data_IF_111574842514
#
_entry.id   IF_111574842514
#
_cell.length_a   1.000
_cell.length_b   1.000
_cell.length_c   1.000
_cell.angle_alpha   90.00
_cell.angle_beta   90.00
_cell.angle_gamma   90.00
#
_symmetry.space_group_name_H-M   'P 1'
#
loop_
_entity.id
_entity.type
_entity.pdbx_description
1 polymer ?
#
# COMPACT_ATOMS: atom_id res chain seq x y z
N UNK A 1 16.07 13.92 -12.31
CA UNK A 1 15.81 14.51 -11.31
C UNK A 1 14.89 13.58 -10.03
N UNK A 2 15.33 13.25 -9.49
CA UNK A 2 14.09 11.90 -8.42
C UNK A 2 13.28 13.30 -7.78
N UNK A 3 11.79 13.49 -7.57
CA UNK A 3 10.96 14.23 -6.37
C UNK A 3 10.02 12.95 -5.95
N UNK A 4 9.67 13.67 -4.77
CA UNK A 4 8.75 12.66 -3.91
C UNK A 4 7.63 14.05 -4.22
N UNK A 5 6.47 14.02 -3.42
CA UNK A 5 5.65 14.52 -3.16
C UNK A 5 4.52 14.28 -2.85
N UNK A 6 4.02 14.52 -1.83
CA UNK A 6 2.84 14.01 -0.52
C UNK A 6 1.62 14.46 -0.96
N UNK A 7 0.89 13.57 -1.07
CA UNK A 7 -0.60 13.78 -1.96
C UNK A 7 -2.07 14.22 -1.19
N UNK A 8 -3.21 14.20 -0.66
CA UNK A 8 -4.09 14.21 -0.20
C UNK A 8 -5.40 13.53 -1.26
N UNK A 9 -6.25 12.66 -0.41
CA UNK A 9 -7.18 11.69 -1.33
C UNK A 9 -8.36 11.43 0.02
N UNK A 10 -9.07 12.49 -0.49
CA UNK A 10 -10.30 12.10 -0.20
C UNK A 10 -11.58 10.87 -0.11
N UNK A 11 -11.52 9.76 1.38
CA UNK A 11 -12.06 9.19 1.13
C UNK A 11 -13.31 8.61 2.00
N UNK A 12 -13.84 7.73 1.69
CA UNK A 12 -15.75 7.86 1.92
C UNK A 12 -15.38 6.29 2.21
N UNK A 13 -15.77 6.01 3.86
CA UNK A 13 -16.13 4.56 4.00
C UNK A 13 -17.61 4.12 4.76
N UNK A 14 -18.17 3.40 4.76
CA UNK A 14 -19.41 3.48 5.39
C UNK A 14 -19.58 3.39 6.92
N UNK A 15 -18.51 3.01 7.38
CA UNK A 15 -17.99 2.66 8.84
C UNK A 15 -17.74 3.78 9.36
N UNK A 16 -16.72 3.99 8.81
CA UNK A 16 -16.02 5.54 9.01
C UNK A 16 -16.05 6.83 8.67
N UNK A 17 -17.19 7.09 7.43
CA UNK A 17 -17.79 8.34 6.87
C UNK A 17 -16.39 8.30 6.04
N UNK A 18 -16.69 9.90 5.90
CA UNK A 18 -15.75 10.81 4.75
C UNK A 18 -14.50 11.58 5.77
N UNK A 19 -13.14 10.96 5.30
CA UNK A 19 -12.15 11.25 5.73
C UNK A 19 -10.48 12.00 4.70
N UNK A 20 -10.08 12.18 4.83
CA UNK A 20 -8.84 13.00 4.12
C UNK A 20 -7.33 11.72 4.55
N UNK A 21 -6.79 11.09 3.64
CA UNK A 21 -5.99 10.13 3.69
C UNK A 21 -4.86 10.67 2.96
N UNK A 22 -3.09 10.27 3.06
CA UNK A 22 -2.39 10.57 2.34
C UNK A 22 -1.75 9.75 1.61
N UNK A 23 -1.41 10.56 0.13
CA UNK A 23 -0.88 9.20 -0.72
C UNK A 23 0.31 9.89 -1.32
N UNK A 24 0.73 8.88 -1.72
CA UNK A 24 2.45 10.20 -2.38
C UNK A 24 2.86 9.97 -3.71
N UNK A 25 3.49 10.83 -4.43
CA UNK A 25 3.61 10.29 -5.83
C UNK A 25 5.57 10.66 -5.68
N UNK A 26 6.08 9.54 -6.46
CA UNK A 26 7.21 9.32 -6.78
C UNK A 26 7.70 9.41 -8.17
N UNK A 27 8.13 10.69 -8.70
CA UNK A 27 9.02 11.08 -10.10
C UNK A 27 10.40 10.01 -10.07
N UNK A 28 10.80 9.10 -11.03
CA UNK A 28 11.71 8.37 -10.99
C UNK A 28 12.23 8.62 -12.46
N UNK A 29 13.48 9.08 -12.54
CA UNK A 29 13.74 9.71 -13.92
C UNK A 29 12.90 10.14 -15.12
N UNK A 30 11.48 9.91 -15.86
CA UNK A 30 10.78 10.70 -16.57
C UNK A 30 9.29 9.76 -15.76
N UNK A 31 9.48 8.80 -15.16
CA UNK A 31 8.29 8.10 -14.96
C UNK A 31 7.50 8.47 -13.52
N UNK A 32 6.27 8.39 -13.31
CA UNK A 32 5.83 8.67 -12.09
C UNK A 32 5.01 7.61 -12.01
N UNK A 33 5.34 7.37 -10.19
CA UNK A 33 4.63 5.92 -9.70
C UNK A 33 4.03 6.78 -8.57
N UNK A 34 2.68 6.71 -8.36
CA UNK A 34 1.84 6.68 -7.70
C UNK A 34 1.11 5.74 -6.59
N UNK A 35 1.15 6.48 -5.06
CA UNK A 35 0.71 5.45 -4.26
C UNK A 35 -0.84 6.37 -3.66
N UNK A 36 -1.58 5.39 -3.91
CA UNK A 36 -2.82 6.09 -4.05
C UNK A 36 -3.61 5.15 -3.01
N UNK A 37 -3.74 5.34 -1.62
CA UNK A 37 -4.57 5.51 -0.57
C UNK A 37 -6.24 4.86 -1.06
N UNK A 38 -6.87 4.11 -0.75
CA UNK A 38 -8.20 3.05 -1.02
C UNK A 38 -9.04 2.89 -0.41
N UNK A 39 -8.51 2.26 0.81
CA UNK A 39 -9.26 2.01 1.65
C UNK A 39 -8.17 1.27 3.02
N UNK A 40 -9.02 1.86 4.72
CA UNK A 40 -8.65 1.69 6.11
C UNK A 40 -9.46 0.89 6.07
N UNK A 41 -10.17 0.04 5.82
CA UNK A 41 -10.64 -1.52 6.07
C UNK A 41 -11.01 -2.16 4.99
N UNK A 42 -10.44 -3.30 4.87
CA UNK A 42 -10.70 -4.11 3.75
C UNK A 42 -11.04 -5.70 4.18
N UNK A 43 -12.24 -6.28 3.38
CA UNK A 43 -12.30 -7.72 4.01
C UNK A 43 -11.09 -8.51 3.98
N UNK A 44 -10.41 -8.98 5.24
CA UNK A 44 -9.47 -9.68 4.97
C UNK A 44 -7.84 -8.64 5.37
N UNK A 45 -8.26 -7.30 5.83
CA UNK A 45 -6.81 -6.90 5.54
C UNK A 45 -7.39 -5.05 6.50
N UNK A 46 -6.13 -4.46 6.70
CA UNK A 46 -6.12 -3.30 7.31
C UNK A 46 -5.68 -2.39 6.52
N UNK A 47 -6.23 -1.33 5.30
CA UNK A 47 -5.60 -0.63 4.47
C UNK A 47 -5.41 -1.64 3.33
N UNK A 48 -5.79 -0.70 1.97
CA UNK A 48 -5.31 -1.10 0.85
C UNK A 48 -4.71 -0.05 0.33
N UNK A 49 -3.59 0.35 -0.26
CA UNK A 49 -2.61 1.29 -1.61
C UNK A 49 -2.62 0.85 -2.46
N UNK A 50 -3.15 1.16 -3.63
CA UNK A 50 -2.73 1.23 -5.06
C UNK A 50 -1.65 1.70 -5.32
N UNK A 51 -0.70 1.08 -5.77
CA UNK A 51 0.45 2.02 -6.42
C UNK A 51 0.56 1.81 -7.66
N UNK A 52 0.23 2.46 -8.43
CA UNK A 52 0.37 3.19 -10.17
C UNK A 52 1.26 3.15 -10.91
N UNK A 53 1.92 2.77 -11.80
CA UNK A 53 3.24 3.44 -12.55
C UNK A 53 2.90 3.09 -13.97
N UNK A 54 3.52 3.55 -15.23
CA UNK A 54 3.28 3.60 -16.13
C UNK A 54 3.29 2.36 -17.17
N UNK A 55 3.40 1.31 -16.38
CA UNK A 55 3.20 -0.12 -17.06
C UNK A 55 2.41 -0.96 -16.38
N UNK A 56 1.78 -0.99 -15.13
CA UNK A 56 1.81 -1.98 -14.59
C UNK A 56 0.96 -1.24 -12.85
N UNK A 57 0.21 -1.74 -12.29
CA UNK A 57 -0.27 -1.61 -11.01
C UNK A 57 -0.18 -2.84 -9.68
N UNK A 58 0.07 -2.32 -8.90
CA UNK A 58 0.34 -2.97 -7.26
C UNK A 58 -0.29 -2.61 -6.47
N UNK A 59 -1.38 -3.89 -5.52
CA UNK A 59 -2.37 -3.86 -4.70
C UNK A 59 -1.29 -3.91 -3.33
N UNK A 60 -0.70 -2.92 -2.29
CA UNK A 60 -0.66 -2.91 -1.10
C UNK A 60 -1.55 -3.37 0.23
N UNK A 61 -1.11 -4.33 0.62
CA UNK A 61 -2.48 -4.69 1.61
C UNK A 61 -1.28 -4.75 2.99
N UNK A 62 -1.97 -4.11 4.05
CA UNK A 62 -1.66 -4.03 5.13
C UNK A 62 -2.34 -5.18 6.11
N UNK A 63 -1.78 -5.74 6.89
CA UNK A 63 -2.57 -6.34 7.88
C UNK A 63 -1.68 -6.42 9.25
N UNK A 64 -3.06 -6.77 10.35
CA UNK A 64 -1.91 -6.78 11.77
C UNK A 64 -0.74 -7.68 11.72
N UNK A 65 0.24 -7.52 12.27
CA UNK A 65 1.44 -8.40 12.81
C UNK A 65 0.26 -9.30 13.84
N UNK A 66 0.18 -11.09 13.60
CA UNK A 66 -0.09 -12.15 14.19
C UNK A 66 0.77 -11.48 15.94
N UNK A 67 0.29 -10.69 16.57
CA UNK A 67 0.73 -10.92 18.24
C UNK A 67 0.05 -12.48 18.79
N UNK A 68 1.44 -13.29 19.59
CA UNK A 68 1.70 -14.17 19.76
C UNK A 68 0.32 -14.34 21.22
N UNK A 69 0.70 -12.97 21.51
CA UNK A 69 -0.59 -12.57 22.93
C UNK A 69 -2.34 -12.29 22.18
N UNK A 70 -3.00 -13.23 22.39
CA UNK A 70 -4.46 -12.56 21.67
C UNK A 70 -4.70 -10.87 21.98
N UNK A 71 -4.52 -10.16 21.50
CA UNK A 71 -4.41 -8.65 21.67
C UNK A 71 -5.18 -7.84 22.59
N UNK A 72 -4.88 -7.32 23.66
CA UNK A 72 -6.04 -6.52 24.60
C UNK A 72 -6.93 -6.04 23.67
N UNK A 73 -8.11 -6.36 23.82
CA UNK A 73 -9.16 -5.30 22.48
C UNK A 73 -9.29 -3.90 23.47
N UNK A 74 -8.84 -3.44 21.63
CA UNK A 74 -8.65 -2.03 22.08
C UNK A 74 -7.39 -1.42 21.37
N UNK A 75 -6.70 -2.00 21.13
CA UNK A 75 -5.47 -1.27 21.09
C UNK A 75 -5.52 -0.62 19.57
N UNK A 76 -5.03 0.84 19.90
CA UNK A 76 -5.74 1.62 19.08
C UNK A 76 -4.37 1.43 17.41
N UNK A 77 -4.91 1.47 16.18
CA UNK A 77 -4.89 1.41 14.90
C UNK A 77 -3.40 1.98 14.89
N UNK A 78 -2.67 3.03 15.31
CA UNK A 78 -1.47 3.90 15.43
C UNK A 78 -0.64 3.09 16.09
N UNK A 79 -1.08 1.92 16.85
CA UNK A 79 0.14 1.30 17.74
C UNK A 79 0.58 -0.06 17.37
N UNK A 80 -0.59 -0.46 16.66
CA UNK A 80 -0.78 -1.81 15.80
C UNK A 80 0.75 -2.18 14.51
N UNK A 81 1.83 -2.96 14.79
CA UNK A 81 2.73 -3.55 13.93
C UNK A 81 2.10 -3.64 12.81
N UNK A 82 1.84 -3.30 12.03
CA UNK A 82 1.20 -3.22 10.52
C UNK A 82 2.24 -4.36 9.62
N UNK A 83 2.17 -5.25 8.77
CA UNK A 83 2.63 -5.83 8.15
C UNK A 83 2.29 -5.87 6.86
N UNK A 84 2.96 -5.44 5.90
CA UNK A 84 2.17 -5.14 4.57
C UNK A 84 2.93 -6.03 2.99
N UNK A 85 1.92 -6.31 2.69
CA UNK A 85 2.08 -7.12 1.06
C UNK A 85 1.64 -6.94 0.36
N UNK A 86 2.54 -7.17 -0.82
CA UNK A 86 2.35 -6.43 -2.44
C UNK A 86 1.75 -7.55 -3.28
N UNK A 87 0.80 -7.38 -4.23
CA UNK A 87 -0.10 -8.24 -4.95
C UNK A 87 0.06 -7.41 -6.42
N UNK A 88 0.80 -8.05 -7.17
CA UNK A 88 1.01 -7.56 -8.66
C UNK A 88 -0.25 -8.15 -9.33
N UNK A 89 -1.00 -7.24 -9.92
CA UNK A 89 -2.51 -7.51 -11.02
C UNK A 89 -1.87 -8.67 -11.79
N UNK A 90 -0.71 -8.91 -12.52
CA UNK A 90 -0.52 -9.73 -13.81
C UNK A 90 0.49 -10.69 -12.98
N UNK A 91 0.37 -11.09 -11.66
CA UNK A 91 1.24 -11.86 -11.35
C UNK A 91 0.76 -13.43 -11.32
N UNK A 92 1.58 -14.53 -11.99
CA UNK A 92 0.87 -15.98 -11.78
C UNK A 92 1.30 -16.13 -9.94
N UNK A 93 1.95 -15.64 -9.29
CA UNK A 93 3.09 -15.70 -8.11
C UNK A 93 1.78 -14.97 -7.40
N UNK A 94 1.51 -16.04 -6.25
CA UNK A 94 0.78 -14.82 -4.85
C UNK A 94 1.39 -13.60 -4.55
N UNK A 95 0.94 -12.84 -3.95
CA UNK A 95 1.84 -11.87 -3.01
C UNK A 95 2.63 -12.22 -2.49
N UNK A 96 3.66 -10.95 -1.75
CA UNK A 96 5.27 -11.25 -1.41
C UNK A 96 5.13 -10.15 -0.33
N UNK A 97 5.91 -10.16 1.03
CA UNK A 97 6.11 -9.00 1.45
C UNK A 97 6.36 -7.88 0.92
N UNK A 98 6.36 -6.72 1.96
CA UNK A 98 6.66 -5.39 1.27
C UNK A 98 7.64 -4.99 2.15
N UNK A 99 8.96 -5.64 2.13
CA UNK A 99 10.15 -5.17 2.72
C UNK A 99 11.05 -4.22 1.93
N UNK A 100 12.44 -4.48 2.13
CA UNK A 100 13.02 -3.37 0.66
C UNK A 100 12.80 -4.49 -0.65
N UNK A 101 13.65 -5.34 -0.24
CA UNK A 101 13.57 -6.06 -1.65
C UNK A 101 11.88 -6.51 -2.45
N UNK A 102 10.97 -6.23 -1.49
CA UNK A 102 9.46 -6.04 -1.97
C UNK A 102 9.17 -4.99 -2.45
N UNK A 103 9.61 -3.63 -2.19
CA UNK A 103 9.82 -2.56 -2.62
C UNK A 103 10.21 -2.76 -4.06
N UNK A 104 11.57 -2.68 -4.10
CA UNK A 104 12.41 -3.05 -5.04
C UNK A 104 11.44 -3.57 -6.45
N UNK A 105 10.88 -4.97 -6.05
CA UNK A 105 10.14 -5.92 -6.46
C UNK A 105 9.25 -4.95 -7.57
N UNK A 106 8.26 -4.35 -6.41
CA UNK A 106 7.21 -3.13 -6.80
C UNK A 106 7.34 -2.19 -7.65
N UNK A 107 8.60 -1.88 -7.61
CA UNK A 107 9.17 -0.59 -8.09
C UNK A 107 9.13 -1.36 -10.30
N UNK A 108 9.73 -2.20 -9.62
CA UNK A 108 10.34 -3.34 -11.18
C UNK A 108 8.92 -3.96 -11.91
N UNK A 109 8.14 -4.14 -11.11
CA UNK A 109 6.63 -4.59 -11.60
C UNK A 109 5.88 -2.87 -12.20
N UNK A 110 6.22 -2.14 -11.86
CA UNK A 110 5.14 -0.83 -11.84
C UNK A 110 5.57 -0.06 -13.03
N UNK A 111 7.06 -0.23 -13.20
CA UNK A 111 8.11 0.66 -14.06
C UNK A 111 7.85 -0.20 -15.61
N UNK A 112 7.89 -1.37 -15.08
CA UNK A 112 8.53 -2.38 -16.08
C UNK A 112 10.28 -2.70 -15.69
N UNK A 113 10.51 -3.41 -15.25
CA UNK A 113 11.80 -4.38 -15.29
C UNK A 113 12.56 -4.49 -16.94
N UNK A 114 14.22 -4.10 -16.67
CA UNK A 114 14.62 -4.07 -18.30
C UNK A 114 14.66 -5.78 -18.61
#
# INVERSE_FOLDING_TARGET
MDQIVDTRHRLTEETLGAYEAPGLEVTIGRDLVAFIPVASLIIGGYGRVDVIGPRDQVKLIADRAQSVDEGEPGMPAEECDWVWSAYPDRSRRGGFPLDEAGLANVLEVVLGGA
#
